data_IF_818548373588
#
_entry.id   IF_818548373588
#
_cell.length_a   1.000
_cell.length_b   1.000
_cell.length_c   1.000
_cell.angle_alpha   90.00
_cell.angle_beta   90.00
_cell.angle_gamma   90.00
#
_symmetry.space_group_name_H-M   'P 1'
#
loop_
_entity.id
_entity.type
_entity.pdbx_description
1 polymer ?
#
# COMPACT_ATOMS: atom_id res chain seq x y z
N UNK A 1 4.98 8.33 -6.45
CA UNK A 1 6.06 7.88 -7.16
C UNK A 1 5.69 7.92 -8.96
N UNK A 2 6.34 8.55 -9.98
CA UNK A 2 6.37 8.13 -11.19
C UNK A 2 6.99 6.84 -11.85
N UNK A 3 6.64 6.06 -11.98
CA UNK A 3 7.40 4.87 -12.99
C UNK A 3 8.74 5.24 -13.55
N UNK A 4 9.79 4.66 -13.45
CA UNK A 4 10.91 4.54 -14.45
C UNK A 4 10.66 4.49 -15.82
N UNK A 5 11.29 5.35 -16.93
CA UNK A 5 11.33 5.10 -18.26
C UNK A 5 12.08 3.43 -18.72
N UNK A 6 11.90 2.66 -19.25
CA UNK A 6 11.75 1.32 -19.96
C UNK A 6 12.95 1.66 -21.24
N UNK A 7 14.42 1.41 -21.02
CA UNK A 7 15.13 1.72 -22.52
C UNK A 7 15.53 0.33 -23.35
N UNK A 8 15.45 0.25 -24.11
CA UNK A 8 15.69 -0.46 -25.44
C UNK A 8 14.53 -1.24 -25.68
N UNK A 9 13.44 -0.93 -25.42
CA UNK A 9 12.09 -1.71 -25.96
C UNK A 9 12.07 -1.74 -27.44
N UNK A 10 11.79 -2.69 -28.25
CA UNK A 10 12.09 -2.53 -29.53
C UNK A 10 10.52 -3.24 -30.01
N UNK A 11 9.58 -2.75 -30.64
CA UNK A 11 8.45 -2.66 -31.13
C UNK A 11 7.92 -4.13 -32.25
N UNK A 12 9.28 -4.50 -32.98
CA UNK A 12 9.43 -5.41 -33.98
C UNK A 12 9.68 -6.17 -33.10
N UNK A 13 10.29 -6.45 -32.03
CA UNK A 13 10.39 -6.99 -31.53
C UNK A 13 9.96 -8.23 -30.88
N UNK A 14 10.41 -9.51 -30.18
CA UNK A 14 9.32 -10.67 -29.48
C UNK A 14 8.66 -10.06 -27.92
N UNK A 15 7.51 -10.14 -27.59
CA UNK A 15 7.31 -9.73 -26.07
C UNK A 15 7.71 -10.13 -25.71
N UNK A 16 8.56 -11.67 -25.52
CA UNK A 16 9.46 -12.13 -24.11
C UNK A 16 10.17 -11.69 -23.70
N UNK A 17 11.32 -10.79 -25.22
CA UNK A 17 12.39 -10.07 -24.65
C UNK A 17 11.89 -8.36 -23.83
N UNK A 18 11.03 -7.86 -24.80
CA UNK A 18 10.48 -6.45 -23.84
C UNK A 18 10.06 -6.80 -22.54
N UNK A 19 8.98 -7.95 -22.58
CA UNK A 19 8.34 -8.32 -21.15
C UNK A 19 9.63 -8.39 -20.28
N UNK A 20 10.12 -9.54 -20.45
CA UNK A 20 11.92 -9.48 -19.30
C UNK A 20 12.22 -7.92 -19.80
N UNK A 21 12.49 -7.04 -20.00
CA UNK A 21 13.19 -5.91 -20.05
C UNK A 21 11.85 -4.80 -19.12
N UNK A 22 10.99 -4.94 -19.26
CA UNK A 22 9.62 -3.98 -18.15
C UNK A 22 10.19 -4.55 -17.07
N UNK A 23 9.86 -6.23 -16.95
CA UNK A 23 10.02 -6.60 -15.19
C UNK A 23 10.62 -6.62 -14.72
N UNK A 24 12.31 -6.72 -15.85
CA UNK A 24 13.37 -5.98 -14.15
C UNK A 24 13.29 -4.50 -14.13
N UNK A 25 13.06 -3.82 -14.69
CA UNK A 25 12.70 -2.30 -14.19
C UNK A 25 12.01 -2.19 -12.86
N UNK A 26 10.48 -2.89 -13.33
CA UNK A 26 9.69 -2.57 -12.65
C UNK A 26 10.02 -3.43 -11.08
N UNK A 27 10.71 -4.45 -10.55
CA UNK A 27 11.56 -5.13 -10.10
C UNK A 27 12.12 -4.39 -9.28
N UNK A 28 12.96 -3.86 -10.03
CA UNK A 28 13.73 -2.75 -9.38
C UNK A 28 13.66 -1.94 -8.67
N UNK A 29 12.42 -1.17 -9.36
CA UNK A 29 11.71 0.25 -8.64
C UNK A 29 11.01 -0.61 -7.75
N UNK A 30 10.43 -1.67 -7.44
CA UNK A 30 10.24 -2.59 -6.06
C UNK A 30 10.99 -2.38 -5.16
N UNK A 31 12.09 -3.23 -5.54
CA UNK A 31 13.68 -3.19 -4.11
C UNK A 31 13.59 -2.11 -4.09
N UNK A 32 13.99 -1.20 -4.77
CA UNK A 32 14.98 0.36 -4.74
C UNK A 32 13.67 1.17 -3.41
N UNK A 33 12.40 0.45 -2.94
CA UNK A 33 11.43 1.24 -2.41
C UNK A 33 11.84 0.37 -0.68
N UNK A 34 11.81 -1.02 -0.72
CA UNK A 34 11.98 -1.93 -0.17
C UNK A 34 12.90 -1.04 1.35
N UNK A 35 13.90 -0.54 1.50
CA UNK A 35 14.43 -0.02 2.44
C UNK A 35 13.87 1.15 3.01
N UNK A 36 13.19 1.77 2.43
CA UNK A 36 12.53 3.12 3.15
C UNK A 36 11.68 2.68 3.39
N UNK A 37 10.46 1.43 2.64
CA UNK A 37 9.40 0.83 3.34
C UNK A 37 9.15 -0.10 4.52
N UNK A 38 10.29 -0.36 5.41
CA UNK A 38 10.85 -1.12 6.32
C UNK A 38 11.04 -0.40 7.50
N UNK A 39 11.22 1.54 6.97
CA UNK A 39 10.91 2.19 8.35
C UNK A 39 9.47 2.16 8.91
N UNK A 40 9.65 2.30 10.28
CA UNK A 40 8.48 2.47 11.28
C UNK A 40 7.73 3.69 10.48
N UNK A 41 6.36 3.87 10.38
CA UNK A 41 6.11 5.00 10.19
C UNK A 41 6.02 5.86 8.75
N UNK A 42 6.92 5.10 7.96
CA UNK A 42 7.57 5.91 6.31
C UNK A 42 6.16 5.74 5.63
N UNK A 43 4.83 6.31 5.94
CA UNK A 43 3.61 5.99 5.44
C UNK A 43 3.85 6.48 3.39
N UNK A 44 4.93 7.48 3.01
CA UNK A 44 4.98 7.55 1.23
C UNK A 44 5.93 6.65 1.23
N UNK A 45 6.92 6.40 1.71
CA UNK A 45 7.89 5.07 1.21
C UNK A 45 6.60 3.84 1.10
N UNK A 46 6.21 3.63 1.83
CA UNK A 46 4.99 2.33 1.80
C UNK A 46 3.97 2.39 0.64
N UNK A 47 3.34 3.65 0.47
CA UNK A 47 2.69 4.03 -0.53
C UNK A 47 3.13 3.69 -1.69
N UNK A 48 4.19 4.21 -1.84
CA UNK A 48 5.18 4.08 -3.16
C UNK A 48 5.28 2.28 -3.82
N UNK A 49 5.64 2.04 -2.65
CA UNK A 49 6.28 0.43 -2.73
C UNK A 49 5.07 -0.31 -3.15
N UNK A 50 3.53 -0.03 -2.60
CA UNK A 50 2.63 -0.25 -2.79
C UNK A 50 2.51 -0.27 -4.51
N UNK A 51 1.85 1.31 -5.14
CA UNK A 51 2.29 1.69 -6.33
C UNK A 51 3.06 0.74 -7.44
N UNK A 52 4.66 0.34 -7.07
CA UNK A 52 5.22 -0.55 -7.61
C UNK A 52 5.19 -2.13 -7.78
N UNK A 53 4.56 -2.66 -6.66
CA UNK A 53 4.10 -3.67 -6.39
C UNK A 53 3.05 -4.16 -7.07
N UNK A 54 2.43 -3.52 -7.18
CA UNK A 54 0.48 -2.95 -8.55
C UNK A 54 1.43 -3.09 -9.61
N UNK A 55 2.26 -2.21 -10.10
CA UNK A 55 2.46 -2.02 -10.86
C UNK A 55 3.47 -3.22 -11.77
N UNK A 56 4.07 -4.03 -11.30
CA UNK A 56 5.04 -5.39 -10.93
C UNK A 56 3.97 -6.41 -11.53
N UNK A 57 3.08 -6.67 -10.50
CA UNK A 57 1.42 -7.72 -10.69
C UNK A 57 0.89 -6.91 -12.31
N UNK A 58 0.88 -6.04 -12.34
CA UNK A 58 -0.03 -5.85 -13.69
C UNK A 58 0.81 -6.47 -15.16
N UNK A 59 1.86 -6.15 -14.63
CA UNK A 59 3.22 -6.71 -15.61
C UNK A 59 3.10 -8.11 -16.28
N UNK A 60 3.48 -8.44 -14.85
CA UNK A 60 3.14 -9.99 -15.03
C UNK A 60 1.87 -11.15 -14.82
N UNK A 61 0.79 -10.13 -14.65
CA UNK A 61 -0.47 -10.33 -15.55
C UNK A 61 -0.80 -10.16 -16.71
N UNK A 62 -0.01 -9.25 -17.48
CA UNK A 62 -0.42 -9.59 -19.04
C UNK A 62 0.54 -10.09 -19.28
N UNK A 63 2.33 -10.09 -19.41
CA UNK A 63 3.03 -11.13 -19.47
C UNK A 63 3.90 -12.08 -19.00
N UNK A 64 3.11 -12.75 -18.22
CA UNK A 64 3.60 -13.68 -17.10
C UNK A 64 3.75 -15.11 -18.11
N UNK A 65 2.91 -15.74 -18.98
CA UNK A 65 2.53 -16.51 -20.01
C UNK A 65 4.33 -16.76 -20.96
N UNK A 66 5.01 -15.43 -20.64
CA UNK A 66 6.30 -15.75 -21.76
C UNK A 66 7.42 -15.97 -20.45
N UNK A 67 6.93 -16.04 -19.53
CA UNK A 67 8.41 -16.32 -18.36
C UNK A 67 8.14 -17.48 -17.06
N UNK A 68 6.68 -17.68 -17.60
CA UNK A 68 6.30 -19.07 -16.91
C UNK A 68 5.79 -19.59 -15.44
N UNK A 69 6.41 -20.17 -14.76
CA UNK A 69 6.44 -20.68 -12.90
C UNK A 69 6.81 -19.19 -12.29
N UNK A 70 7.99 -18.85 -12.42
CA UNK A 70 8.57 -17.90 -11.53
C UNK A 70 8.33 -16.33 -11.80
N UNK A 71 7.32 -16.14 -12.69
CA UNK A 71 6.46 -15.04 -13.08
C UNK A 71 5.03 -15.14 -12.43
N UNK A 72 4.28 -16.47 -12.39
CA UNK A 72 3.48 -16.54 -11.43
C UNK A 72 3.41 -16.81 -10.27
N UNK A 73 4.48 -16.98 -9.96
CA UNK A 73 4.99 -16.83 -8.43
C UNK A 73 5.07 -15.61 -7.61
N UNK A 74 6.11 -14.73 -9.04
CA UNK A 74 6.36 -13.00 -8.45
C UNK A 74 5.29 -12.31 -8.60
N UNK A 75 3.88 -12.28 -9.81
CA UNK A 75 2.98 -11.89 -9.35
C UNK A 75 1.87 -12.51 -8.31
N UNK A 76 1.68 -13.65 -7.68
CA UNK A 76 1.07 -13.71 -6.06
C UNK A 76 1.63 -13.08 -5.55
N UNK A 77 3.44 -13.33 -5.23
CA UNK A 77 4.04 -12.16 -3.78
C UNK A 77 3.65 -10.78 -4.36
N UNK A 78 3.71 -10.40 -5.03
CA UNK A 78 3.22 -8.74 -6.19
C UNK A 78 1.57 -8.30 -5.22
N UNK A 79 1.08 -9.27 -5.41
CA UNK A 79 -0.28 -9.51 -5.04
C UNK A 79 -0.48 -9.41 -3.49
N UNK A 80 0.35 -9.96 -2.83
CA UNK A 80 -0.02 -10.40 -1.22
C UNK A 80 0.69 -8.98 -1.07
N UNK A 81 1.84 -8.38 -1.48
CA UNK A 81 2.89 -7.29 -0.84
C UNK A 81 1.57 -5.74 -1.44
N UNK A 82 1.14 -5.78 -2.90
CA UNK A 82 0.24 -4.92 -2.34
C UNK A 82 -1.30 -4.57 -1.49
N UNK A 83 -1.68 -6.37 -1.46
CA UNK A 83 -2.97 -6.41 -0.39
C UNK A 83 -2.24 -5.87 0.96
N UNK A 84 -1.36 -6.56 1.75
CA UNK A 84 -0.89 -5.76 3.32
C UNK A 84 -0.62 -4.58 2.79
N UNK A 85 0.22 -3.36 2.23
CA UNK A 85 0.78 -2.08 2.37
C UNK A 85 -0.86 -1.54 1.37
N UNK A 86 -1.92 -2.14 1.11
CA UNK A 86 -3.44 -0.94 0.45
C UNK A 86 -3.51 -0.92 2.21
N UNK A 87 -3.69 -2.01 2.87
CA UNK A 87 -4.41 -1.98 4.60
C UNK A 87 -3.43 -1.05 5.30
N UNK A 88 -2.43 -0.77 5.30
CA UNK A 88 -1.88 0.02 5.61
C UNK A 88 -2.07 1.31 5.26
N UNK A 89 -1.53 1.54 4.44
CA UNK A 89 -2.78 2.86 3.69
C UNK A 89 -3.96 3.52 3.73
N UNK A 90 -4.75 2.77 3.91
CA UNK A 90 -5.78 2.77 4.04
C UNK A 90 -6.13 3.66 6.13
N UNK A 91 -5.37 2.82 7.14
CA UNK A 91 -5.18 3.59 8.11
C UNK A 91 -4.37 4.77 7.89
N UNK A 92 -3.61 4.96 7.29
CA UNK A 92 -2.53 6.15 6.83
C UNK A 92 -4.09 7.19 6.15
N UNK A 93 -5.02 7.12 5.09
CA UNK A 93 -5.67 7.90 4.96
C UNK A 93 -6.58 7.83 5.82
N UNK A 94 -7.20 7.22 6.80
CA UNK A 94 -8.38 6.96 7.46
C UNK A 94 -8.03 7.96 8.73
N UNK A 95 -6.88 7.82 9.26
CA UNK A 95 -6.55 8.08 10.78
C UNK A 95 -6.67 10.02 10.54
N UNK A 96 -6.07 10.84 9.52
CA UNK A 96 -6.43 12.44 9.41
C UNK A 96 -7.96 12.66 9.02
N UNK A 97 -8.79 11.51 8.49
CA UNK A 97 -9.79 11.96 8.25
C UNK A 97 -10.86 12.09 9.33
N UNK A 98 -10.51 11.04 10.48
CA UNK A 98 -11.37 10.73 11.62
C UNK A 98 -10.74 11.97 12.88
N UNK A 99 -9.21 12.16 12.79
CA UNK A 99 -8.96 13.54 13.67
C UNK A 99 -9.63 14.72 12.92
N UNK A 100 -9.98 14.87 11.71
CA UNK A 100 -10.23 16.12 11.03
C UNK A 100 -12.11 16.20 11.46
N UNK A 101 -12.78 15.16 11.67
CA UNK A 101 -14.38 14.80 11.91
C UNK A 101 -14.63 15.33 12.98
N UNK A 102 -13.54 14.71 13.76
CA UNK A 102 -13.52 14.37 15.53
C UNK A 102 -13.29 16.02 16.38
N UNK A 103 -12.27 16.88 15.71
CA UNK A 103 -12.37 18.66 15.97
C UNK A 103 -13.42 19.33 15.26
N UNK A 104 -13.87 19.20 14.39
CA UNK A 104 -15.27 19.54 13.60
C UNK A 104 -16.48 19.14 14.71
N UNK A 105 -16.77 17.79 14.81
CA UNK A 105 -17.83 17.55 16.09
C UNK A 105 -17.47 18.36 17.10
N UNK A 106 -16.38 18.39 17.56
CA UNK A 106 -15.39 19.17 19.24
C UNK A 106 -16.22 20.74 19.00
N UNK A 107 -15.85 21.50 17.83
CA UNK A 107 -15.62 22.86 17.39
C UNK A 107 -17.53 23.24 17.59
N UNK A 108 -18.56 22.40 16.57
CA UNK A 108 -19.84 22.71 16.99
C UNK A 108 -20.44 22.50 18.19
N UNK A 109 -19.56 21.57 19.16
CA UNK A 109 -20.22 21.34 20.34
C UNK A 109 -19.78 22.53 21.10
N UNK A 110 -18.57 22.65 21.13
CA UNK A 110 -18.66 23.86 22.14
C UNK A 110 -18.79 25.14 21.49
N UNK A 111 -19.44 25.18 20.29
CA UNK A 111 -20.57 26.76 19.77
C UNK A 111 -21.81 26.52 20.60
N UNK A 112 -22.50 25.24 20.43
CA UNK A 112 -24.13 25.08 21.27
C UNK A 112 -23.43 25.04 22.55
N UNK A 113 -22.28 24.55 23.09
CA UNK A 113 -22.44 24.75 24.89
C UNK A 113 -22.49 26.62 25.13
N UNK A 114 -21.86 26.77 24.01
CA UNK A 114 -21.84 28.33 24.26
C UNK A 114 -22.97 29.40 24.29
N UNK A 115 -23.72 28.56 23.03
CA UNK A 115 -24.80 29.38 23.00
C UNK A 115 -26.26 29.31 24.24
N UNK A 116 -25.76 28.07 24.77
CA UNK A 116 -26.94 27.65 25.95
C UNK A 116 -26.46 28.65 26.83
N UNK A 117 -25.47 28.63 27.18
CA UNK A 117 -25.08 29.74 28.46
C UNK A 117 -25.52 31.45 28.24
N UNK A 118 -26.00 31.60 27.05
CA UNK A 118 -27.24 33.09 27.10
C UNK A 118 -26.26 33.94 27.17
N UNK A 119 -26.62 35.03 28.21
CA UNK A 119 -26.09 36.20 28.25
C UNK A 119 -25.39 36.38 29.74
N UNK A 120 -25.12 34.85 30.21
CA UNK A 120 -24.39 34.57 31.75
C UNK A 120 -23.14 34.85 31.63
N UNK A 121 -22.16 35.47 32.14
CA UNK A 121 -21.05 36.32 32.02
C UNK A 121 -19.93 35.24 31.97
N UNK A 122 -19.96 33.93 32.90
CA UNK A 122 -19.80 32.69 32.71
C UNK A 122 -20.26 31.40 32.70
N UNK A 123 -19.05 30.52 32.47
CA UNK A 123 -19.64 29.55 31.62
C UNK A 123 -20.27 27.86 32.54
N UNK A 124 -21.22 27.52 33.44
CA UNK A 124 -21.15 26.34 33.73
C UNK A 124 -20.82 24.90 33.27
N UNK A 125 -19.74 24.49 33.64
CA UNK A 125 -19.46 23.14 33.34
C UNK A 125 -20.06 22.41 32.63
N UNK A 126 -21.17 22.13 33.90
CA UNK A 126 -22.82 21.12 33.44
C UNK A 126 -22.83 21.00 32.18
N UNK A 127 -23.28 22.52 31.35
CA UNK A 127 -23.54 22.91 30.18
C UNK A 127 -23.32 21.80 28.85
N UNK A 128 -21.70 21.16 29.37
CA UNK A 128 -20.81 20.27 28.73
C UNK A 128 -21.18 19.02 28.47
N UNK A 129 -22.12 18.42 29.39
CA UNK A 129 -23.04 17.42 29.51
C UNK A 129 -23.98 17.43 28.71
N UNK A 130 -24.34 18.78 28.03
CA UNK A 130 -25.77 18.58 27.01
C UNK A 130 -24.85 18.88 25.79
N UNK A 131 -23.65 18.99 25.35
CA UNK A 131 -23.37 18.67 23.78
C UNK A 131 -23.64 17.98 23.57
N UNK A 132 -24.25 18.32 22.04
CA UNK A 132 -24.83 17.10 21.04
C UNK A 132 -24.66 16.04 20.30
N UNK A 133 -22.88 16.32 20.22
CA UNK A 133 -21.82 15.35 20.19
C UNK A 133 -20.84 14.57 20.61
N UNK A 134 -21.24 14.41 22.23
CA UNK A 134 -20.55 14.31 23.25
C UNK A 134 -19.77 12.73 22.89
N UNK A 135 -20.78 12.16 22.71
CA UNK A 135 -20.82 10.47 22.75
C UNK A 135 -20.32 10.47 21.20
N UNK A 136 -20.22 11.04 20.32
CA UNK A 136 -19.65 10.83 19.02
C UNK A 136 -18.44 11.11 18.73
N UNK A 137 -17.96 11.94 19.45
CA UNK A 137 -16.53 12.10 18.94
C UNK A 137 -15.77 11.46 20.09
N UNK A 138 -16.14 11.00 20.85
CA UNK A 138 -15.46 9.80 21.96
C UNK A 138 -15.32 8.06 21.41
N UNK A 139 -16.38 7.58 20.70
CA UNK A 139 -16.19 6.89 19.82
C UNK A 139 -15.05 7.23 18.89
N UNK A 140 -15.29 8.12 18.08
CA UNK A 140 -14.02 8.60 17.26
C UNK A 140 -12.29 8.53 17.91
N UNK A 141 -12.37 8.87 19.14
CA UNK A 141 -11.26 8.62 19.99
C UNK A 141 -10.79 7.02 19.61
N UNK A 142 -11.95 6.33 20.06
CA UNK A 142 -11.58 5.16 20.22
C UNK A 142 -11.51 4.57 18.92
N UNK A 143 -12.06 4.86 18.15
CA UNK A 143 -11.62 4.06 16.29
C UNK A 143 -10.14 5.14 16.37
N UNK A 144 -9.86 6.28 16.52
CA UNK A 144 -8.47 6.54 16.03
C UNK A 144 -7.30 5.76 16.68
N UNK A 145 -7.64 5.36 18.37
CA UNK A 145 -6.59 4.54 18.89
C UNK A 145 -6.68 3.19 17.90
N UNK A 146 -7.64 2.32 18.03
CA UNK A 146 -8.06 1.23 16.94
C UNK A 146 -7.47 1.35 15.77
N UNK A 147 -7.15 2.33 15.17
CA UNK A 147 -6.63 2.44 13.74
C UNK A 147 -4.95 2.33 13.69
N UNK A 148 -4.18 3.07 14.97
CA UNK A 148 -2.73 3.66 15.07
C UNK A 148 -2.70 2.33 15.43
N UNK A 149 -3.19 1.11 16.14
CA UNK A 149 -2.73 -0.39 16.58
C UNK A 149 -2.50 -1.04 15.40
N UNK A 150 -3.85 -1.19 14.56
CA UNK A 150 -4.11 -1.85 13.64
C UNK A 150 -2.98 -1.20 12.55
N UNK A 151 -2.88 -0.14 12.40
CA UNK A 151 -1.49 -0.14 11.64
C UNK A 151 -0.63 -0.69 11.94
N UNK A 152 0.33 -0.86 13.38
CA UNK A 152 1.38 -1.21 13.85
C UNK A 152 0.95 -2.45 13.49
N UNK A 153 0.06 -3.47 13.45
CA UNK A 153 -0.05 -4.91 13.60
C UNK A 153 0.05 -5.29 11.93
N UNK A 154 0.01 -4.51 11.51
CA UNK A 154 -0.13 -4.74 9.19
C UNK A 154 1.43 -4.29 9.03
N UNK A 155 1.42 -3.20 9.82
CA UNK A 155 2.85 -3.22 9.55
C UNK A 155 3.87 -4.17 10.03
N UNK A 156 3.83 -5.00 11.35
CA UNK A 156 4.72 -6.18 11.51
C UNK A 156 4.33 -7.68 10.33
N UNK A 157 2.99 -7.12 10.06
CA UNK A 157 2.95 -8.28 8.70
C UNK A 157 3.44 -8.17 7.65
N UNK A 158 3.61 -6.88 6.85
CA UNK A 158 4.29 -6.36 5.93
C UNK A 158 5.77 -6.90 6.24
N UNK A 159 6.56 -6.62 6.97
CA UNK A 159 7.47 -6.72 7.33
C UNK A 159 7.84 -8.28 7.30
N UNK A 160 7.64 -9.34 8.35
CA UNK A 160 7.44 -10.78 8.13
C UNK A 160 6.85 -11.48 6.53
N UNK A 161 6.00 -10.67 5.61
CA UNK A 161 5.61 -10.75 4.20
C UNK A 161 6.86 -10.31 3.76
N UNK A 162 8.12 -9.34 3.37
CA UNK A 162 8.94 -9.30 2.73
C UNK A 162 9.96 -9.91 2.88
N UNK A 163 10.36 -10.40 4.35
CA UNK A 163 11.12 -11.15 4.63
C UNK A 163 11.06 -12.85 4.08
N UNK A 164 9.92 -13.38 4.20
CA UNK A 164 9.52 -14.54 3.83
C UNK A 164 9.40 -14.52 2.20
N UNK A 165 9.48 -13.28 1.20
CA UNK A 165 9.70 -13.55 -0.29
C UNK A 165 11.37 -13.32 -0.27
N UNK A 166 12.14 -12.35 0.23
CA UNK A 166 13.04 -13.13 0.31
C UNK A 166 14.01 -13.89 0.38
N UNK A 167 13.58 -14.87 1.53
CA UNK A 167 14.25 -15.86 2.11
C UNK A 167 13.36 -17.18 1.14
N UNK A 168 12.25 -17.25 -0.43
CA UNK A 168 12.09 -17.96 -1.11
C UNK A 168 12.32 -17.43 -2.24
N UNK A 169 13.59 -16.44 -2.37
CA UNK A 169 13.97 -16.27 -3.64
C UNK A 169 13.32 -15.85 -4.78
N UNK A 170 12.25 -15.31 -4.46
CA UNK A 170 11.16 -15.09 -5.58
C UNK A 170 11.68 -14.24 -6.43
N UNK A 171 12.29 -13.02 -5.84
CA UNK A 171 12.47 -11.97 -6.86
C UNK A 171 13.58 -12.73 -7.74
N UNK A 172 14.57 -13.58 -6.89
CA UNK A 172 15.70 -14.06 -7.79
C UNK A 172 15.30 -14.81 -8.70
N UNK A 173 14.92 -15.84 -8.44
CA UNK A 173 13.64 -16.49 -10.14
C UNK A 173 13.35 -15.61 -11.12
N UNK A 174 12.71 -14.72 -10.58
CA UNK A 174 12.23 -13.79 -11.46
C UNK A 174 13.19 -12.80 -12.18
N UNK A 175 14.15 -12.82 -11.67
CA UNK A 175 15.21 -12.08 -12.71
C UNK A 175 15.42 -12.96 -13.49
N UNK A 176 16.02 -14.25 -12.81
CA UNK A 176 17.17 -15.51 -13.73
C UNK A 176 15.93 -15.87 -15.33
N UNK A 177 15.29 -15.79 -14.92
CA UNK A 177 14.31 -16.12 -15.97
C UNK A 177 13.70 -15.06 -17.11
N UNK A 178 14.12 -13.61 -16.78
CA UNK A 178 13.94 -12.45 -17.58
C UNK A 178 15.54 -12.37 -17.96
N UNK A 179 16.83 -13.18 -17.66
CA UNK A 179 17.61 -13.02 -18.64
C UNK A 179 17.96 -13.44 -18.87
N UNK A 180 17.47 -14.84 -19.11
CA UNK A 180 17.87 -15.91 -19.98
C UNK A 180 17.56 -15.07 -21.13
N UNK A 181 18.18 -15.81 -22.28
CA UNK A 181 18.38 -15.30 -23.65
C UNK A 181 17.42 -16.40 -24.35
N UNK A 182 16.37 -15.67 -25.32
CA UNK A 182 15.66 -16.67 -25.74
C UNK A 182 14.23 -17.39 -24.81
N UNK A 183 13.32 -17.32 -24.56
CA UNK A 183 12.37 -17.73 -24.22
C UNK A 183 11.72 -18.87 -25.34
N UNK A 184 12.34 -20.11 -25.38
CA UNK A 184 12.46 -21.09 -26.69
C UNK A 184 10.56 -21.53 -26.04
N UNK A 185 9.97 -21.80 -27.55
CA UNK A 185 8.77 -22.63 -27.49
C UNK A 185 8.87 -23.92 -26.75
N UNK A 186 8.10 -24.01 -25.56
CA UNK A 186 8.05 -25.26 -24.89
C UNK A 186 6.67 -25.92 -25.58
N UNK A 187 5.90 -25.40 -26.61
CA UNK A 187 4.74 -25.43 -27.10
C UNK A 187 4.40 -26.62 -28.53
N UNK A 188 5.72 -26.79 -28.77
CA UNK A 188 5.92 -27.60 -30.38
C UNK A 188 6.69 -29.47 -29.73
N UNK A 189 6.20 -29.84 -28.78
CA UNK A 189 6.65 -31.20 -28.80
C UNK A 189 5.33 -31.89 -28.20
N UNK A 190 4.39 -32.84 -28.90
CA UNK A 190 3.85 -32.73 -29.14
C UNK A 190 2.43 -33.77 -30.12
N UNK A 191 2.87 -34.22 -30.90
CA UNK A 191 3.09 -34.70 -32.37
C UNK A 191 2.11 -36.03 -31.58
#
# INVERSE_FOLDING_TARGET
MKARDVAGLDPAGPLSANAARIVRVRLDELRSLAAGALEPGAARSQHDMRIAAKRLRYVLEATGGCLGAPAEAARRRARELQDALGEIHDCDVLLPRVARHRRALRTIDAEAVRARAGDDPDLDPKLAARAPHRTSYRGLDVLEVYLRARRAVLFDRFVALWAEIEEHGTWADLIAVAERPGGGSAAERGV
#
